data_IF_780265803783
#
_entry.id   IF_780265803783
#
_cell.length_a   1.000
_cell.length_b   1.000
_cell.length_c   1.000
_cell.angle_alpha   90.00
_cell.angle_beta   90.00
_cell.angle_gamma   90.00
#
_symmetry.space_group_name_H-M   'P 1'
#
loop_
_entity.id
_entity.type
_entity.pdbx_description
1 polymer ?
#
# COMPACT_ATOMS: atom_id res chain seq x y z
N UNK A 1 2.95 -25.81 8.88
CA UNK A 1 3.56 -24.44 7.55
C UNK A 1 1.41 -24.23 7.67
N UNK A 2 0.54 -23.57 8.47
CA UNK A 2 -0.21 -22.42 7.85
C UNK A 2 -0.64 -21.43 8.51
N UNK A 3 0.10 -20.08 7.91
CA UNK A 3 0.12 -18.95 8.50
C UNK A 3 -1.61 -18.67 8.20
N UNK A 4 -2.68 -17.76 8.74
CA UNK A 4 -3.60 -17.97 8.44
C UNK A 4 -3.51 -16.12 8.27
N UNK A 5 -2.43 -15.58 7.91
CA UNK A 5 -2.32 -14.07 7.60
C UNK A 5 -2.09 -14.34 6.19
N UNK A 6 -2.44 -13.51 5.34
CA UNK A 6 -1.48 -13.19 3.44
C UNK A 6 -0.98 -12.06 3.66
N UNK A 7 -0.12 -12.21 3.38
CA UNK A 7 1.14 -11.11 3.65
C UNK A 7 1.59 -10.95 2.01
N UNK A 8 1.55 -10.14 1.07
CA UNK A 8 1.78 -9.52 -0.34
C UNK A 8 3.54 -9.57 -0.29
N UNK A 9 3.83 -9.38 1.15
CA UNK A 9 5.66 -8.92 1.03
C UNK A 9 5.96 -10.65 0.84
N UNK A 10 5.69 -11.44 1.40
CA UNK A 10 6.11 -12.94 1.55
C UNK A 10 5.00 -13.68 -0.04
N UNK A 11 4.38 -13.25 -0.77
CA UNK A 11 3.92 -13.76 -1.70
C UNK A 11 5.27 -13.03 -3.31
N UNK A 12 5.58 -11.81 -2.44
CA UNK A 12 6.26 -11.59 -3.66
C UNK A 12 7.97 -12.10 -3.78
N UNK A 13 8.22 -12.69 -2.13
CA UNK A 13 9.73 -13.43 -2.17
C UNK A 13 9.27 -14.82 -3.00
N UNK A 14 8.57 -15.41 -2.72
CA UNK A 14 8.52 -16.49 -3.83
C UNK A 14 9.68 -17.42 -2.88
N UNK A 15 8.85 -17.74 -1.56
CA UNK A 15 10.46 -18.92 -1.20
C UNK A 15 11.40 -18.09 -1.23
N UNK A 16 11.72 -16.87 -1.64
CA UNK A 16 13.58 -16.66 -1.20
C UNK A 16 13.74 -15.44 -0.44
N UNK A 17 14.60 -15.62 0.25
CA UNK A 17 15.26 -14.37 1.01
C UNK A 17 15.54 -13.26 0.32
N UNK A 18 14.60 -12.35 -0.17
CA UNK A 18 14.65 -11.07 -0.48
C UNK A 18 15.19 -9.85 0.51
N UNK A 19 15.75 -8.98 -0.09
CA UNK A 19 15.68 -8.07 0.77
C UNK A 19 14.38 -7.12 0.93
N UNK A 20 14.14 -6.22 1.78
CA UNK A 20 12.91 -5.50 2.18
C UNK A 20 12.66 -4.43 0.50
N UNK A 21 12.01 -5.11 0.42
CA UNK A 21 10.78 -3.86 -1.04
C UNK A 21 9.93 -3.22 -0.19
N UNK A 22 9.97 -2.12 -0.61
CA UNK A 22 8.60 -0.78 -0.38
C UNK A 22 7.65 -0.69 -1.18
N UNK A 23 6.44 -0.64 -0.46
CA UNK A 23 5.21 -0.86 -1.48
C UNK A 23 5.33 -0.05 -2.81
N UNK A 24 5.80 0.97 -2.56
CA UNK A 24 6.00 2.14 -3.46
C UNK A 24 6.70 1.22 -4.78
N UNK A 25 7.91 0.78 -4.32
CA UNK A 25 8.56 -0.11 -5.54
C UNK A 25 7.98 -1.31 -6.16
N UNK A 26 7.54 -2.15 -5.03
CA UNK A 26 6.38 -3.38 -5.59
C UNK A 26 5.41 -2.70 -6.90
N UNK A 27 4.47 -1.56 -6.22
CA UNK A 27 3.64 -1.27 -6.88
C UNK A 27 4.06 -0.28 -8.39
N UNK A 28 5.19 0.07 -8.03
CA UNK A 28 5.84 0.48 -9.58
C UNK A 28 6.30 -0.83 -10.97
N UNK A 29 7.05 -1.82 -10.04
CA UNK A 29 7.47 -2.91 -10.69
C UNK A 29 5.81 -3.45 -11.66
N UNK A 30 4.84 -3.52 -10.82
CA UNK A 30 3.87 -4.35 -10.88
C UNK A 30 2.62 -3.62 -12.02
N UNK A 31 3.12 -2.02 -12.38
CA UNK A 31 2.81 -1.55 -13.12
C UNK A 31 1.57 -0.79 -12.16
N UNK A 32 1.11 -0.81 -11.48
CA UNK A 32 0.07 -0.13 -10.51
C UNK A 32 0.52 1.53 -10.72
N UNK A 33 -0.31 1.78 -11.03
CA UNK A 33 -0.85 3.82 -10.70
C UNK A 33 -0.54 3.96 -9.59
N UNK A 34 0.66 4.64 -9.08
CA UNK A 34 0.78 5.24 -7.59
C UNK A 34 0.12 6.57 -7.37
N UNK A 35 -0.79 6.83 -6.64
CA UNK A 35 -0.99 8.36 -5.87
C UNK A 35 -0.15 9.03 -5.51
N UNK A 36 1.25 8.84 -5.62
CA UNK A 36 2.30 9.38 -4.62
C UNK A 36 1.98 10.97 -4.68
N UNK A 37 2.10 11.48 -3.95
CA UNK A 37 2.09 13.29 -3.67
C UNK A 37 2.31 13.93 -2.54
N UNK A 38 1.94 13.56 -1.63
CA UNK A 38 2.19 14.29 -0.45
C UNK A 38 3.19 14.23 1.19
N UNK A 39 3.07 12.34 1.40
CA UNK A 39 4.11 12.30 2.58
C UNK A 39 4.58 10.74 2.03
N UNK A 40 5.58 10.48 3.21
CA UNK A 40 5.67 8.72 3.07
C UNK A 40 5.97 8.69 5.07
N UNK A 41 6.47 7.34 5.20
CA UNK A 41 6.10 6.94 6.65
C UNK A 41 7.38 7.23 7.56
N UNK A 42 8.54 8.64 7.10
CA UNK A 42 9.52 9.22 7.77
C UNK A 42 8.52 10.46 8.05
N UNK A 43 7.77 10.84 7.21
CA UNK A 43 7.26 12.29 7.80
C UNK A 43 5.60 12.38 8.85
N UNK A 44 5.16 10.52 8.94
CA UNK A 44 4.33 10.81 9.69
C UNK A 44 3.99 11.22 10.96
N UNK A 45 5.60 11.29 11.78
CA UNK A 45 6.00 12.33 13.09
C UNK A 45 6.11 13.39 12.94
N UNK A 46 6.71 13.61 12.40
CA UNK A 46 6.05 16.27 11.89
C UNK A 46 4.97 15.81 11.63
N UNK A 47 4.07 15.44 10.65
CA UNK A 47 2.39 16.00 10.30
C UNK A 47 1.59 15.71 11.73
N UNK A 48 1.97 14.89 12.47
CA UNK A 48 1.05 14.61 13.53
C UNK A 48 1.63 15.88 14.52
N UNK A 49 3.00 15.52 14.64
CA UNK A 49 3.25 16.95 16.00
C UNK A 49 3.75 18.15 15.93
N UNK A 50 3.76 18.59 14.62
CA UNK A 50 4.09 19.80 14.05
C UNK A 50 2.85 20.59 13.18
N UNK A 51 2.51 19.83 12.21
CA UNK A 51 1.21 20.20 11.53
C UNK A 51 0.19 20.15 12.13
N UNK A 52 -0.02 19.19 13.16
CA UNK A 52 -1.42 18.93 13.33
C UNK A 52 -2.10 18.55 12.59
N UNK A 53 -2.28 17.76 11.70
CA UNK A 53 -3.04 16.87 10.10
C UNK A 53 -3.20 15.53 10.06
N UNK A 54 -3.92 15.34 10.89
CA UNK A 54 -4.30 13.90 11.19
C UNK A 54 -5.16 13.59 9.71
N UNK A 55 -5.93 14.48 9.12
CA UNK A 55 -7.01 14.32 8.20
C UNK A 55 -5.68 13.39 7.09
N UNK A 56 -4.17 14.68 7.06
CA UNK A 56 -3.22 14.38 5.98
C UNK A 56 -2.83 12.85 6.10
N UNK A 57 -2.54 12.32 7.61
CA UNK A 57 -1.74 10.83 7.94
C UNK A 57 -3.22 9.86 7.58
N UNK A 58 -4.90 10.01 8.00
CA UNK A 58 -4.88 8.94 6.94
C UNK A 58 -5.17 8.76 5.91
N UNK A 59 -5.58 9.84 4.65
CA UNK A 59 -5.59 9.90 3.58
C UNK A 59 -3.99 8.99 2.87
N UNK A 60 -3.19 9.27 3.95
CA UNK A 60 -1.91 8.53 3.33
C UNK A 60 -2.16 6.61 3.40
N UNK A 61 -2.75 6.30 4.85
CA UNK A 61 -3.25 5.38 5.57
C UNK A 61 -3.61 4.22 4.35
N UNK A 62 -5.10 5.31 3.91
CA UNK A 62 -5.74 4.49 3.05
C UNK A 62 -5.54 4.31 1.72
N UNK A 63 -4.40 5.50 1.50
CA UNK A 63 -3.68 5.33 0.35
C UNK A 63 -2.86 3.53 -0.04
N UNK A 64 -2.02 3.55 1.15
CA UNK A 64 -1.56 2.44 1.26
C UNK A 64 -1.86 0.85 1.52
N UNK A 65 -3.23 1.04 2.34
CA UNK A 65 -4.37 0.08 2.14
C UNK A 65 -4.81 -0.43 0.62
N UNK A 66 -4.96 0.52 -0.18
CA UNK A 66 -5.43 0.31 -1.27
C UNK A 66 -4.71 -0.26 -2.65
N UNK A 67 -3.59 0.45 -2.48
CA UNK A 67 -2.16 0.21 -3.05
C UNK A 67 -1.97 -1.76 -2.79
N UNK A 68 -1.77 -1.97 -1.47
CA UNK A 68 -1.66 -3.30 -1.01
C UNK A 68 -2.35 -4.14 -1.63
N UNK A 69 -4.15 -3.57 -1.77
CA UNK A 69 -5.15 -4.59 -2.59
C UNK A 69 -4.36 -4.75 -3.49
N UNK A 70 -4.68 -3.76 -4.83
CA UNK A 70 -3.39 -3.67 -5.89
C UNK A 70 -2.73 -4.66 -6.43
N UNK A 71 -1.85 -4.65 -5.40
CA UNK A 71 -0.70 -5.42 -5.52
C UNK A 71 -0.97 -6.98 -5.74
N UNK A 72 -1.99 -6.95 -3.92
CA UNK A 72 -2.87 -8.57 -4.36
C UNK A 72 -3.20 -8.81 -5.28
N UNK A 73 -4.24 -8.43 -6.21
CA UNK A 73 -4.54 -8.76 -7.74
C UNK A 73 -3.80 -8.92 -8.20
N UNK A 74 -2.73 -8.05 -8.60
CA UNK A 74 -1.31 -8.44 -10.08
C UNK A 74 -0.81 -9.25 -8.96
N UNK A 75 -0.34 -9.85 -7.88
CA UNK A 75 0.20 -11.05 -8.00
C UNK A 75 -0.41 -12.16 -7.74
N UNK A 76 -2.00 -12.53 -7.72
CA UNK A 76 -3.05 -13.09 -8.48
C UNK A 76 -3.14 -13.22 -9.91
N UNK A 77 -2.72 -12.15 -10.77
CA UNK A 77 -2.78 -11.95 -12.25
C UNK A 77 -4.37 -11.75 -12.47
N UNK A 78 -4.69 -10.74 -11.45
CA UNK A 78 -6.02 -10.13 -11.78
C UNK A 78 -6.14 -9.04 -12.38
N UNK A 79 -6.94 -8.09 -13.17
CA UNK A 79 -6.60 -6.59 -12.72
C UNK A 79 -6.80 -5.77 -12.10
N UNK A 80 -6.14 -4.61 -12.21
CA UNK A 80 -6.36 -3.20 -11.10
C UNK A 80 -7.61 -2.64 -11.43
N UNK A 81 -8.55 -2.45 -10.10
CA UNK A 81 -9.47 -1.82 -9.99
C UNK A 81 -9.22 -0.26 -10.01
N UNK A 82 -10.12 0.30 -10.85
CA UNK A 82 -9.64 2.15 -10.98
C UNK A 82 -9.89 2.69 -9.49
N UNK A 83 -9.93 3.85 -9.62
CA UNK A 83 -10.20 4.38 -8.05
C UNK A 83 -11.11 4.77 -7.71
N UNK A 84 -12.05 4.95 -9.08
CA UNK A 84 -13.48 5.36 -8.49
C UNK A 84 -14.44 4.75 -8.40
N UNK A 85 -13.90 3.23 -8.88
CA UNK A 85 -14.49 2.12 -8.29
C UNK A 85 -14.25 2.01 -7.11
N UNK A 86 -13.48 2.43 -6.20
CA UNK A 86 -13.04 2.40 -4.57
C UNK A 86 -13.42 3.17 -4.00
N UNK A 87 -14.54 2.54 -3.06
CA UNK A 87 -14.75 3.62 -1.88
C UNK A 87 -14.67 2.99 -0.24
N UNK A 88 -13.70 3.61 0.68
CA UNK A 88 -13.71 3.41 1.59
C UNK A 88 -15.39 3.74 2.40
N UNK A 89 -15.76 2.48 3.11
CA UNK A 89 -17.10 2.91 3.68
C UNK A 89 -17.18 3.57 5.20
N UNK A 90 -18.01 5.11 4.72
CA UNK A 90 -17.87 5.91 6.82
C UNK A 90 -18.78 5.07 7.31
N UNK A 91 -18.40 4.64 8.14
CA UNK A 91 -18.86 4.13 9.33
C UNK A 91 -19.07 5.29 10.20
#
# INVERSE_FOLDING_TARGET
FRSHLIDTMEMWKFGDYKNYTSLKLLAYVLGIPSPKDDIDGTMVSSVFWEEKNLERIRNYCEKDVKTTVQVFLKLNGLSVIEDDKTSFSRK
#
